data_IF_022629639486
#
_entry.id   IF_022629639486
#
_cell.length_a   1.000
_cell.length_b   1.000
_cell.length_c   1.000
_cell.angle_alpha   90.00
_cell.angle_beta   90.00
_cell.angle_gamma   90.00
#
_symmetry.space_group_name_H-M   'P 1'
#
loop_
_entity.id
_entity.type
_entity.pdbx_description
1 polymer ?
#
# COMPACT_ATOMS: atom_id res chain seq x y z
N UNK A 1 -44.96 -1.52 25.66
CA UNK A 1 -44.75 -0.53 26.56
C UNK A 1 -43.03 -0.36 25.69
N UNK A 2 -43.62 0.74 24.69
CA UNK A 2 -42.66 1.16 23.97
C UNK A 2 -41.46 2.26 24.57
N UNK A 3 -40.22 2.12 24.36
CA UNK A 3 -39.33 2.68 25.09
C UNK A 3 -38.84 4.59 23.74
N UNK A 4 -38.64 4.85 24.89
CA UNK A 4 -39.01 6.48 24.20
C UNK A 4 -36.83 7.01 23.88
N UNK A 5 -36.75 6.75 22.45
CA UNK A 5 -35.18 7.17 22.08
C UNK A 5 -35.02 8.98 22.27
N UNK A 6 -34.31 9.05 22.88
CA UNK A 6 -33.68 10.94 22.64
C UNK A 6 -32.83 11.03 21.44
N UNK A 7 -33.42 11.88 20.12
CA UNK A 7 -32.60 11.72 19.29
C UNK A 7 -30.97 12.87 19.87
N UNK A 8 -29.67 12.54 19.24
CA UNK A 8 -28.62 12.85 19.55
C UNK A 8 -29.08 14.60 19.10
N UNK A 9 -29.25 14.35 17.81
CA UNK A 9 -29.29 16.20 17.07
C UNK A 9 -30.24 17.17 17.50
N UNK A 10 -31.50 16.82 17.88
CA UNK A 10 -32.16 17.31 18.13
C UNK A 10 -33.58 17.92 19.39
N UNK A 11 -33.00 17.11 20.12
CA UNK A 11 -33.43 16.19 21.55
C UNK A 11 -34.47 16.02 21.92
N UNK A 12 -34.84 15.74 20.70
CA UNK A 12 -36.77 15.26 20.75
C UNK A 12 -36.58 13.99 21.37
N UNK A 13 -37.29 13.67 22.09
CA UNK A 13 -38.19 12.41 22.21
C UNK A 13 -38.81 11.54 21.40
N UNK A 14 -38.71 10.56 20.72
CA UNK A 14 -39.50 9.70 19.87
C UNK A 14 -39.32 8.53 20.66
N UNK A 15 -41.16 7.97 19.95
CA UNK A 15 -41.51 6.90 21.14
C UNK A 15 -41.12 5.82 19.25
N UNK A 16 -40.43 4.40 19.46
CA UNK A 16 -40.01 3.63 19.14
C UNK A 16 -41.26 2.75 18.41
N UNK A 17 -42.19 2.77 18.70
CA UNK A 17 -43.44 2.14 18.21
C UNK A 17 -43.80 2.84 16.95
N UNK A 18 -43.74 4.25 16.84
CA UNK A 18 -44.33 5.35 15.34
C UNK A 18 -42.86 5.33 14.89
N UNK A 19 -41.67 4.91 14.87
CA UNK A 19 -40.54 4.96 14.19
C UNK A 19 -40.45 3.05 12.87
N UNK A 20 -41.26 2.39 13.75
CA UNK A 20 -41.30 1.11 13.34
C UNK A 20 -42.61 0.69 12.52
N UNK A 21 -43.37 1.69 12.69
CA UNK A 21 -44.45 1.95 11.98
C UNK A 21 -44.65 2.60 10.59
N UNK A 22 -43.56 3.67 10.69
CA UNK A 22 -43.35 4.27 9.24
C UNK A 22 -41.87 4.00 8.87
N UNK A 23 -41.36 2.58 8.74
CA UNK A 23 -40.55 2.21 8.47
C UNK A 23 -38.94 2.90 8.48
N UNK A 24 -39.01 3.72 9.57
CA UNK A 24 -38.45 4.82 9.67
C UNK A 24 -36.85 4.55 10.88
N UNK A 25 -37.26 3.41 11.26
CA UNK A 25 -36.44 2.97 12.31
C UNK A 25 -34.95 3.76 12.68
N UNK A 26 -34.24 3.91 11.77
CA UNK A 26 -33.17 5.05 12.01
C UNK A 26 -33.15 6.20 11.62
N UNK A 27 -34.41 7.00 11.27
CA UNK A 27 -33.79 8.59 10.66
C UNK A 27 -34.86 8.91 11.94
N UNK A 28 -34.49 10.39 12.06
CA UNK A 28 -35.37 11.28 13.01
C UNK A 28 -36.29 11.82 12.48
N UNK A 29 -37.55 11.98 12.80
CA UNK A 29 -38.90 11.95 12.08
C UNK A 29 -39.23 14.00 12.09
N UNK A 30 -37.81 14.21 13.33
CA UNK A 30 -38.12 16.04 13.79
C UNK A 30 -36.93 16.60 12.62
N UNK A 31 -36.07 15.92 12.80
CA UNK A 31 -34.58 16.99 12.25
C UNK A 31 -34.38 16.05 10.98
N UNK A 32 -34.39 14.81 10.52
CA UNK A 32 -34.19 13.88 9.26
C UNK A 32 -32.79 13.07 9.77
N UNK A 33 -32.33 13.80 11.07
CA UNK A 33 -30.69 13.34 11.28
C UNK A 33 -30.89 11.52 11.32
N UNK A 34 -29.79 11.36 11.35
CA UNK A 34 -29.88 9.53 11.71
C UNK A 34 -29.91 9.33 12.93
N UNK A 35 -30.91 8.67 13.98
CA UNK A 35 -30.54 8.12 15.17
C UNK A 35 -29.58 7.17 15.53
N UNK A 36 -29.03 6.50 14.33
CA UNK A 36 -27.86 6.14 14.37
C UNK A 36 -26.49 6.63 14.34
N UNK A 37 -26.05 7.39 15.53
CA UNK A 37 -24.80 7.46 16.13
C UNK A 37 -23.87 6.57 15.46
N UNK A 38 -23.43 6.85 14.34
CA UNK A 38 -22.71 5.85 13.89
C UNK A 38 -21.40 6.43 14.78
N UNK A 39 -21.65 5.28 15.61
CA UNK A 39 -20.13 3.94 16.15
C UNK A 39 -19.72 4.44 14.85
N UNK A 40 -19.00 4.95 14.24
CA UNK A 40 -17.86 4.31 14.00
C UNK A 40 -17.45 3.43 14.69
N UNK A 41 -17.79 1.73 15.20
CA UNK A 41 -17.55 0.86 15.08
C UNK A 41 -16.03 0.91 14.13
N UNK A 42 -14.50 1.50 14.84
CA UNK A 42 -13.79 1.13 14.93
C UNK A 42 -14.21 -0.52 14.98
N UNK A 43 -14.54 -0.93 13.51
CA UNK A 43 -14.02 -2.84 12.98
C UNK A 43 -12.88 -2.76 13.57
N UNK A 44 -12.70 -3.55 14.81
CA UNK A 44 -11.42 -4.16 15.02
C UNK A 44 -10.84 -4.42 14.00
N UNK A 45 -9.81 -3.93 12.89
CA UNK A 45 -9.40 -4.74 11.72
C UNK A 45 -8.95 -5.82 12.28
N UNK A 46 -9.54 -7.30 12.44
CA UNK A 46 -9.02 -8.14 12.85
C UNK A 46 -7.48 -8.59 12.66
N UNK A 47 -6.34 -8.09 13.46
CA UNK A 47 -5.04 -8.22 12.92
C UNK A 47 -4.71 -9.35 13.00
N UNK A 48 -4.58 -9.68 11.40
CA UNK A 48 -3.90 -11.46 12.13
C UNK A 48 -2.22 -11.78 11.76
N UNK A 49 -1.58 -12.14 12.61
CA UNK A 49 -0.14 -13.01 12.86
C UNK A 49 0.32 -13.51 11.54
N UNK A 50 1.26 -12.50 11.16
CA UNK A 50 1.80 -13.33 9.82
C UNK A 50 3.75 -13.53 10.28
N UNK A 51 3.69 -14.16 9.49
CA UNK A 51 5.09 -15.41 9.63
C UNK A 51 5.79 -14.99 8.34
N UNK A 52 7.07 -14.40 8.63
CA UNK A 52 7.85 -14.48 7.29
C UNK A 52 8.94 -15.32 7.61
N UNK A 53 9.72 -16.18 6.48
CA UNK A 53 10.20 -17.24 6.43
C UNK A 53 11.31 -16.94 5.22
N UNK A 54 12.81 -16.86 5.67
CA UNK A 54 13.48 -16.24 4.86
C UNK A 54 14.56 -17.46 4.06
N UNK A 55 13.33 -18.50 3.16
CA UNK A 55 13.88 -19.35 1.90
C UNK A 55 14.18 -19.06 0.52
N UNK A 56 14.47 -19.83 -0.16
CA UNK A 56 14.90 -19.57 -1.60
C UNK A 56 14.11 -18.52 -2.27
N UNK A 57 12.83 -18.01 -2.02
CA UNK A 57 11.89 -16.78 -2.76
C UNK A 57 11.53 -16.12 -1.50
N UNK A 58 11.55 -16.07 -0.29
CA UNK A 58 11.10 -15.80 0.60
C UNK A 58 9.44 -16.23 1.02
N UNK A 59 9.05 -16.45 1.95
CA UNK A 59 7.50 -16.42 2.04
C UNK A 59 6.97 -15.96 2.88
N UNK A 60 5.66 -15.73 2.56
CA UNK A 60 4.51 -14.64 3.96
C UNK A 60 3.37 -15.28 4.15
N UNK A 61 3.69 -15.77 5.18
CA UNK A 61 1.98 -16.30 5.43
C UNK A 61 1.68 -15.96 6.88
N UNK A 62 0.66 -16.63 7.15
CA UNK A 62 -0.40 -16.54 8.46
C UNK A 62 -0.61 -17.83 9.22
N UNK A 63 0.31 -18.88 8.70
CA UNK A 63 0.60 -20.26 9.32
C UNK A 63 1.80 -20.34 9.63
N UNK A 64 1.38 -20.82 11.09
CA UNK A 64 2.99 -21.32 11.57
C UNK A 64 3.53 -22.11 11.57
N UNK A 65 4.83 -22.45 10.76
CA UNK A 65 4.98 -24.14 10.53
C UNK A 65 6.15 -24.65 12.02
N UNK A 66 5.82 -25.73 12.43
CA UNK A 66 6.37 -26.64 13.60
C UNK A 66 7.61 -26.65 13.11
N UNK A 67 8.04 -26.92 12.04
CA UNK A 67 9.17 -27.44 12.03
C UNK A 67 10.32 -26.46 10.99
N UNK A 68 9.80 -25.04 11.12
CA UNK A 68 10.74 -23.96 11.07
C UNK A 68 10.76 -22.88 11.90
N UNK A 69 11.70 -22.59 12.19
CA UNK A 69 11.28 -20.94 12.89
C UNK A 69 11.26 -19.83 11.74
N UNK A 70 9.94 -18.95 12.32
CA UNK A 70 9.57 -17.50 11.17
C UNK A 70 11.17 -16.73 12.07
N UNK A 71 11.67 -16.32 11.10
CA UNK A 71 12.48 -15.18 10.73
C UNK A 71 11.94 -13.39 11.23
N UNK A 72 10.93 -13.33 11.04
CA UNK A 72 10.17 -12.47 11.61
C UNK A 72 8.55 -12.61 12.05
N UNK A 73 7.91 -11.85 12.74
CA UNK A 73 6.68 -12.35 13.09
C UNK A 73 5.74 -10.40 13.39
N UNK A 74 5.11 -10.09 12.60
CA UNK A 74 3.92 -9.20 13.29
C UNK A 74 2.77 -9.15 12.54
N UNK A 75 1.87 -8.10 13.17
CA UNK A 75 0.37 -8.23 13.08
C UNK A 75 0.04 -7.24 11.73
N UNK A 76 -0.49 -7.61 10.81
CA UNK A 76 -1.11 -6.92 9.79
C UNK A 76 -2.86 -6.88 9.89
N UNK A 77 -3.05 -6.21 8.69
CA UNK A 77 -4.72 -6.47 8.59
C UNK A 77 -4.86 -7.16 7.55
N UNK A 78 -3.68 -6.70 6.19
CA UNK A 78 -4.20 -6.63 5.07
C UNK A 78 -2.61 -7.36 4.10
N UNK A 79 -2.79 -8.23 3.51
CA UNK A 79 -0.99 -8.56 2.80
C UNK A 79 -0.16 -7.61 2.45
N UNK A 80 -0.86 -6.61 1.99
CA UNK A 80 -0.04 -5.29 1.55
C UNK A 80 0.79 -4.56 2.24
N UNK A 81 0.24 -4.66 3.52
CA UNK A 81 0.48 -3.97 4.99
C UNK A 81 1.59 -4.90 5.78
N UNK A 82 1.33 -5.82 5.46
CA UNK A 82 2.36 -7.15 5.93
C UNK A 82 3.64 -7.01 5.06
N UNK A 83 3.62 -6.91 3.90
CA UNK A 83 4.31 -6.45 3.11
C UNK A 83 5.54 -4.98 3.39
N UNK A 84 4.30 -4.38 3.28
CA UNK A 84 5.10 -3.03 3.93
C UNK A 84 6.13 -2.80 5.07
N UNK A 85 5.44 -3.66 6.10
CA UNK A 85 6.09 -3.50 7.91
C UNK A 85 7.00 -4.54 7.14
N UNK A 86 7.51 -5.57 6.32
CA UNK A 86 8.08 -6.34 6.20
C UNK A 86 9.59 -5.49 5.18
N UNK A 87 8.84 -5.23 4.35
CA UNK A 87 9.81 -4.07 3.60
C UNK A 87 10.63 -2.61 4.47
N UNK A 88 10.24 -2.37 5.77
CA UNK A 88 10.78 -1.34 6.41
C UNK A 88 11.60 -1.98 7.50
N UNK A 89 11.51 -3.35 7.41
CA UNK A 89 12.70 -4.44 8.73
C UNK A 89 13.53 -4.82 7.51
N UNK A 90 13.52 -5.63 6.57
CA UNK A 90 14.14 -5.75 5.56
C UNK A 90 14.10 -5.20 3.83
N UNK A 91 14.48 -4.36 3.43
CA UNK A 91 14.35 -3.61 1.94
C UNK A 91 15.17 -4.56 1.15
N UNK A 92 15.64 -5.16 1.41
CA UNK A 92 16.91 -6.42 0.40
C UNK A 92 15.91 -7.72 0.09
N UNK A 93 14.45 -8.13 1.13
CA UNK A 93 13.33 -8.94 0.70
C UNK A 93 13.32 -9.76 -0.46
N UNK A 94 13.61 -10.97 -1.06
CA UNK A 94 13.03 -11.81 -2.08
C UNK A 94 11.82 -11.20 -2.60
N UNK A 95 10.89 -10.98 -1.80
CA UNK A 95 9.47 -11.15 -2.02
C UNK A 95 8.85 -9.46 -1.54
N UNK A 96 9.50 -8.67 -1.33
CA UNK A 96 9.41 -7.62 -1.53
C UNK A 96 10.47 -6.25 -2.35
N UNK A 97 11.27 -6.45 -3.10
CA UNK A 97 12.14 -6.62 -4.09
C UNK A 97 11.50 -5.52 -5.04
N UNK A 98 10.62 -4.10 -4.53
CA UNK A 98 10.15 -3.44 -5.98
C UNK A 98 11.07 -2.86 -7.01
N UNK A 99 11.11 -3.63 -8.15
CA UNK A 99 11.41 -3.35 -9.14
C UNK A 99 12.32 -2.37 -9.12
N UNK A 100 13.58 -1.96 -8.41
CA UNK A 100 14.52 -1.57 -8.50
C UNK A 100 14.99 -1.06 -9.89
N UNK A 101 14.90 0.12 -10.45
CA UNK A 101 14.82 0.39 -11.99
C UNK A 101 15.63 -0.39 -12.60
N UNK A 102 15.56 -1.26 -13.39
CA UNK A 102 17.02 -2.60 -13.77
C UNK A 102 18.30 -1.25 -14.16
N UNK A 103 19.26 -1.56 -12.88
CA UNK A 103 20.08 -0.95 -12.95
C UNK A 103 21.09 -1.19 -14.32
N UNK A 104 20.98 0.19 -15.34
CA UNK A 104 21.13 0.12 -16.58
C UNK A 104 23.01 -0.19 -16.73
N UNK A 105 22.88 -1.09 -17.63
CA UNK A 105 24.32 -1.84 -17.32
C UNK A 105 25.00 -1.82 -18.31
N UNK A 106 26.33 -1.71 -18.46
CA UNK A 106 26.79 -1.96 -19.37
C UNK A 106 27.28 -3.04 -20.23
N UNK A 107 26.92 -3.27 -21.50
CA UNK A 107 26.69 -4.83 -22.05
C UNK A 107 28.19 -4.87 -21.98
N UNK A 108 29.38 -4.25 -21.74
CA UNK A 108 30.68 -4.83 -22.50
C UNK A 108 31.56 -5.28 -21.42
N UNK A 109 31.63 -4.42 -20.18
CA UNK A 109 32.21 -4.50 -19.00
C UNK A 109 31.39 -4.37 -17.63
N UNK A 110 29.81 -4.86 -17.48
CA UNK A 110 28.70 -4.82 -16.66
C UNK A 110 29.01 -3.70 -15.56
N UNK A 111 29.64 -2.72 -16.22
CA UNK A 111 29.52 -1.48 -15.11
C UNK A 111 28.29 -0.65 -14.59
N UNK A 112 27.66 -0.27 -13.95
CA UNK A 112 26.68 0.40 -13.44
C UNK A 112 26.91 1.85 -13.64
N UNK A 113 28.24 2.65 -13.80
CA UNK A 113 28.59 3.58 -13.97
C UNK A 113 28.71 4.56 -15.43
N UNK A 114 27.62 5.06 -15.26
CA UNK A 114 27.43 5.82 -16.19
C UNK A 114 27.00 7.20 -16.38
N UNK A 115 27.96 8.00 -17.16
CA UNK A 115 27.69 9.01 -17.69
C UNK A 115 26.72 9.25 -18.89
N UNK A 116 25.73 10.14 -18.84
CA UNK A 116 25.30 11.12 -20.17
C UNK A 116 25.92 11.55 -20.72
N UNK A 117 25.83 12.38 -22.05
CA UNK A 117 26.96 12.91 -22.63
C UNK A 117 25.62 13.59 -24.00
N UNK A 118 26.16 14.51 -23.94
CA UNK A 118 25.46 15.62 -25.19
C UNK A 118 26.06 15.33 -26.40
N UNK A 119 25.21 14.64 -27.06
CA UNK A 119 25.42 14.00 -28.90
C UNK A 119 25.88 15.38 -29.97
N UNK A 120 27.21 15.36 -29.86
CA UNK A 120 27.73 16.64 -30.51
C UNK A 120 27.51 16.84 -31.81
N UNK A 121 26.57 18.21 -32.23
CA UNK A 121 25.83 18.95 -33.30
C UNK A 121 26.51 18.08 -34.77
N UNK A 122 26.35 17.85 -35.46
CA UNK A 122 27.01 17.06 -36.68
C UNK A 122 26.18 18.18 -37.95
N UNK A 123 26.93 18.82 -38.65
CA UNK A 123 26.39 19.82 -40.20
C UNK A 123 25.35 19.23 -40.85
N UNK A 124 26.14 17.67 -41.08
CA UNK A 124 25.68 16.80 -41.71
C UNK A 124 23.77 16.50 -41.50
N UNK A 125 23.66 16.41 -39.95
CA UNK A 125 22.36 15.85 -39.61
C UNK A 125 21.24 16.63 -39.37
N UNK A 126 21.62 17.65 -39.60
CA UNK A 126 20.46 18.42 -39.42
C UNK A 126 20.38 19.41 -37.96
N UNK A 127 19.62 20.70 -38.08
CA UNK A 127 19.48 21.67 -36.47
C UNK A 127 19.25 19.94 -34.87
N UNK A 128 19.49 20.45 -34.39
CA UNK A 128 19.62 20.30 -33.04
C UNK A 128 19.06 18.69 -32.26
N UNK A 129 19.27 17.89 -33.17
CA UNK A 129 19.09 16.40 -31.54
C UNK A 129 19.00 16.71 -30.54
N UNK A 130 18.75 17.12 -30.02
CA UNK A 130 18.90 16.90 -28.60
C UNK A 130 18.82 16.17 -28.04
N UNK A 131 19.69 14.93 -28.20
CA UNK A 131 19.70 13.75 -27.82
C UNK A 131 21.17 13.40 -27.15
N UNK A 132 20.96 12.59 -25.76
CA UNK A 132 21.81 12.14 -25.30
C UNK A 132 22.37 10.66 -25.25
N UNK A 133 23.69 10.08 -25.75
CA UNK A 133 24.51 9.13 -25.27
C UNK A 133 24.78 8.52 -23.80
N UNK A 134 24.24 7.23 -23.78
CA UNK A 134 24.53 6.93 -22.31
C UNK A 134 26.20 6.52 -22.67
N UNK A 135 27.17 6.31 -22.21
CA UNK A 135 28.18 6.42 -22.14
C UNK A 135 29.39 5.52 -20.67
N UNK A 136 29.38 4.44 -20.79
CA UNK A 136 29.89 3.39 -19.64
C UNK A 136 31.53 4.34 -19.22
N UNK A 137 31.51 4.66 -17.83
CA UNK A 137 32.95 5.29 -17.69
C UNK A 137 34.30 4.52 -17.84
N UNK A 138 33.89 3.56 -16.82
CA UNK A 138 35.08 2.63 -17.12
C UNK A 138 35.51 1.94 -18.65
N UNK A 139 34.44 1.85 -19.12
CA UNK A 139 35.02 1.32 -20.73
C UNK A 139 34.40 2.25 -21.93
N UNK A 140 34.88 3.82 -21.49
CA UNK A 140 34.96 4.77 -22.37
C UNK A 140 34.00 4.85 -23.85
N UNK A 141 32.84 3.72 -23.92
CA UNK A 141 31.92 3.59 -24.84
C UNK A 141 30.79 3.84 -25.09
N UNK A 142 30.19 4.07 -25.53
CA UNK A 142 29.05 4.23 -26.13
C UNK A 142 28.17 3.48 -25.96
N UNK A 143 26.89 3.49 -25.46
CA UNK A 143 25.88 2.33 -25.89
C UNK A 143 24.19 2.92 -26.06
#
# INVERSE_FOLDING_TARGET
MGRTILCPHCKSALNEDILKQRNSENICLVCGGSLLMESSAEIPKETTKWYYYNGAGGILTTTLYDDEEPFYTFDAVDMQDAERQLKEVLPDSPLVNDSSPEKVVCPRCRSTEIQLVPRKFSFLTGFATNKFDRMCVRCKKKF
#
